data_IF_622663400692
#
_entry.id   IF_622663400692
#
_cell.length_a   1.000
_cell.length_b   1.000
_cell.length_c   1.000
_cell.angle_alpha   90.00
_cell.angle_beta   90.00
_cell.angle_gamma   90.00
#
_symmetry.space_group_name_H-M   'P 1'
#
loop_
_entity.id
_entity.type
_entity.pdbx_description
1 polymer ?
#
# COMPACT_ATOMS: atom_id res chain seq x y z
N UNK A 1 32.06 0.62 -5.38
CA UNK A 1 31.20 1.52 -4.77
C UNK A 1 30.51 1.28 -4.14
N UNK A 2 31.04 1.32 -2.28
CA UNK A 2 30.18 0.96 -1.44
C UNK A 2 29.67 1.99 -1.31
N UNK A 3 27.78 1.78 -1.24
CA UNK A 3 26.80 2.35 -1.06
C UNK A 3 26.68 2.33 0.15
N UNK A 4 26.81 3.24 0.90
CA UNK A 4 26.60 3.48 2.34
C UNK A 4 25.58 3.20 3.05
N UNK A 5 25.47 2.39 4.15
CA UNK A 5 24.04 2.05 4.63
C UNK A 5 23.24 3.33 4.66
N UNK A 6 23.53 4.44 4.74
CA UNK A 6 22.95 5.70 4.82
C UNK A 6 22.48 6.34 3.67
N UNK A 7 23.20 5.60 2.27
CA UNK A 7 22.68 6.03 0.74
C UNK A 7 21.37 4.78 0.67
N UNK A 8 21.27 3.68 1.46
CA UNK A 8 20.37 2.95 0.56
C UNK A 8 19.07 2.91 1.49
N UNK A 9 19.63 3.38 2.84
CA UNK A 9 18.20 4.14 3.69
C UNK A 9 17.33 5.38 2.97
N UNK A 10 18.47 6.33 2.66
CA UNK A 10 17.75 7.48 1.98
C UNK A 10 16.86 7.26 0.73
N UNK A 11 17.11 6.30 -0.28
CA UNK A 11 16.47 5.22 -1.09
C UNK A 11 14.70 4.62 -0.96
N UNK A 12 15.36 3.93 0.58
CA UNK A 12 13.67 3.49 0.91
C UNK A 12 13.10 5.07 1.89
N UNK A 13 13.07 5.72 2.04
CA UNK A 13 12.63 6.61 2.92
C UNK A 13 12.03 7.73 1.75
N UNK A 14 12.64 8.28 0.84
CA UNK A 14 12.17 8.56 -0.85
C UNK A 14 11.11 7.85 -1.19
N UNK A 15 11.01 6.27 -1.43
CA UNK A 15 10.05 5.48 -1.39
C UNK A 15 8.90 5.26 -0.70
N UNK A 16 9.25 5.56 0.53
CA UNK A 16 7.87 5.27 1.86
C UNK A 16 7.30 6.54 0.97
N UNK A 17 7.52 8.00 1.65
CA UNK A 17 7.32 9.54 1.26
C UNK A 17 6.56 9.01 -0.08
N UNK A 18 7.06 8.46 -1.37
CA UNK A 18 6.05 8.48 -2.85
C UNK A 18 5.01 7.60 -2.50
N UNK A 19 4.80 6.57 -1.84
CA UNK A 19 3.98 5.23 -1.46
C UNK A 19 2.80 6.10 -1.01
N UNK A 20 3.35 6.83 0.32
CA UNK A 20 2.40 8.10 0.96
C UNK A 20 1.76 9.20 0.08
N UNK A 21 2.42 9.81 -0.56
CA UNK A 21 2.16 10.21 -1.46
C UNK A 21 1.21 10.05 -2.48
N UNK A 22 1.18 8.73 -2.99
CA UNK A 22 0.40 8.22 -3.94
C UNK A 22 -1.20 7.95 -3.52
N UNK A 23 -1.23 6.96 -2.29
CA UNK A 23 -2.03 6.54 -1.61
C UNK A 23 -3.17 7.85 -1.27
N UNK A 24 -2.56 9.04 -0.87
CA UNK A 24 -3.05 10.14 -0.29
C UNK A 24 -3.94 10.87 -1.90
N UNK A 25 -3.14 10.73 -3.22
CA UNK A 25 -3.78 11.32 -4.57
C UNK A 25 -4.32 10.22 -4.83
N UNK A 26 -4.82 8.68 -4.24
CA UNK A 26 -5.68 7.79 -5.29
C UNK A 26 -4.92 7.20 -6.38
N UNK A 27 -3.75 7.37 -6.69
CA UNK A 27 -3.06 6.91 -7.56
C UNK A 27 -2.37 5.30 -7.43
N UNK A 28 -3.52 4.22 -7.49
CA UNK A 28 -3.33 3.05 -7.12
C UNK A 28 -2.48 1.89 -8.34
N UNK A 29 -2.51 2.88 -8.91
CA UNK A 29 -1.82 1.54 -10.04
C UNK A 29 -0.22 1.97 -10.05
N UNK A 30 -0.07 3.22 -10.07
CA UNK A 30 1.55 3.77 -10.01
C UNK A 30 1.89 3.34 -8.23
N UNK A 31 1.03 3.13 -6.84
CA UNK A 31 1.34 2.50 -5.82
C UNK A 31 1.43 1.37 -5.94
N UNK A 32 0.51 0.10 -6.63
CA UNK A 32 1.11 -1.14 -6.91
C UNK A 32 2.12 -1.48 -7.25
N UNK A 33 2.83 -1.06 -8.17
CA UNK A 33 4.07 -0.82 -9.13
C UNK A 33 5.03 -0.50 -7.95
N UNK A 34 4.85 0.78 -7.11
CA UNK A 34 6.17 1.26 -6.36
C UNK A 34 6.45 0.02 -4.97
N UNK A 35 5.21 -0.42 -4.80
CA UNK A 35 4.77 -0.97 -3.29
C UNK A 35 5.65 -2.61 -3.59
N UNK A 36 5.76 -3.06 -4.94
CA UNK A 36 6.60 -4.23 -4.99
C UNK A 36 8.08 -4.11 -4.99
N UNK A 37 8.79 -3.28 -5.19
CA UNK A 37 10.30 -2.47 -5.26
C UNK A 37 10.71 -2.16 -3.85
N UNK A 38 9.38 -1.30 -2.77
CA UNK A 38 9.57 -0.77 -1.76
C UNK A 38 10.02 -2.27 -0.50
N UNK A 39 8.97 -3.16 -0.55
CA UNK A 39 8.98 -4.47 0.14
C UNK A 39 10.26 -5.23 -0.56
N UNK A 40 10.83 -5.45 -1.62
CA UNK A 40 12.14 -5.85 -1.68
C UNK A 40 13.38 -5.29 -1.14
N UNK A 41 12.80 -4.12 -1.24
CA UNK A 41 14.17 -3.27 -0.54
C UNK A 41 14.21 -2.66 1.17
N UNK A 42 12.85 -2.95 1.75
CA UNK A 42 12.92 -3.51 3.08
C UNK A 42 13.38 -5.35 3.46
N UNK A 43 13.33 -6.04 2.61
CA UNK A 43 13.70 -7.12 3.10
C UNK A 43 15.36 -6.95 2.72
N UNK A 44 15.81 -6.76 1.92
CA UNK A 44 17.51 -6.77 2.27
C UNK A 44 17.96 -5.51 2.56
N UNK A 45 17.22 -4.20 3.31
CA UNK A 45 18.01 -3.78 4.14
C UNK A 45 17.55 -4.41 5.67
N UNK A 46 16.83 -5.45 6.07
CA UNK A 46 16.72 -6.30 7.27
C UNK A 46 18.01 -7.06 7.23
N UNK A 47 18.05 -8.17 6.07
CA UNK A 47 19.21 -8.86 5.91
C UNK A 47 20.62 -8.28 6.34
N UNK A 48 20.72 -6.69 5.97
CA UNK A 48 22.32 -6.03 5.91
C UNK A 48 22.47 -5.68 7.40
N UNK A 49 20.94 -5.38 8.08
CA UNK A 49 21.11 -4.67 9.45
C UNK A 49 21.42 -5.81 10.69
N UNK A 50 21.30 -6.96 10.02
CA UNK A 50 21.34 -8.61 10.62
C UNK A 50 23.05 -8.91 10.26
N UNK A 51 23.28 -8.10 9.89
CA UNK A 51 25.28 -8.14 9.10
C UNK A 51 25.90 -7.59 10.65
N UNK A 52 26.43 -8.75 11.09
CA UNK A 52 27.54 -8.19 12.58
C UNK A 52 28.77 -6.91 12.34
N UNK A 53 28.57 -6.29 11.04
CA UNK A 53 29.47 -5.06 10.58
C UNK A 53 28.88 -3.71 10.74
N UNK A 54 27.42 -3.60 11.88
CA UNK A 54 26.67 -2.92 11.43
C UNK A 54 26.90 -1.99 13.14
N UNK A 55 27.44 -0.95 12.96
CA UNK A 55 27.78 -0.25 14.23
C UNK A 55 26.25 0.10 15.40
N UNK A 56 26.76 0.05 16.23
CA UNK A 56 25.56 0.48 17.39
C UNK A 56 25.40 2.07 17.23
N UNK A 57 26.03 3.01 16.90
CA UNK A 57 25.92 4.10 16.60
C UNK A 57 24.89 4.28 15.64
N UNK A 58 24.92 3.58 14.13
CA UNK A 58 24.31 3.25 13.11
C UNK A 58 23.11 2.58 13.21
N UNK A 59 23.40 1.77 14.11
CA UNK A 59 21.80 1.18 14.85
C UNK A 59 20.75 2.03 15.49
N UNK A 60 21.38 3.06 16.19
CA UNK A 60 20.40 4.44 16.81
C UNK A 60 20.02 5.23 15.71
N UNK A 61 20.60 6.11 14.96
CA UNK A 61 20.46 6.36 13.73
C UNK A 61 19.24 5.82 12.98
N UNK A 62 19.51 4.38 12.64
CA UNK A 62 18.36 3.97 12.17
C UNK A 62 16.85 3.90 12.85
N UNK A 63 17.09 3.54 13.94
CA UNK A 63 16.10 3.56 15.05
C UNK A 63 14.75 4.54 15.09
N UNK A 64 15.71 5.78 14.72
CA UNK A 64 14.34 6.83 14.61
C UNK A 64 13.86 7.21 13.39
N UNK A 65 14.75 7.12 12.24
CA UNK A 65 14.35 6.95 10.87
C UNK A 65 13.23 5.70 10.63
N UNK A 66 13.90 4.71 11.44
CA UNK A 66 12.65 3.52 10.67
C UNK A 66 11.28 3.61 11.59
N UNK A 67 11.14 4.69 13.05
CA UNK A 67 10.31 5.32 13.43
C UNK A 67 9.03 5.56 12.53
N UNK A 68 9.73 6.79 11.78
CA UNK A 68 8.70 7.65 10.48
C UNK A 68 8.25 6.31 9.36
N UNK A 69 9.42 5.52 9.35
CA UNK A 69 8.67 4.59 8.40
C UNK A 69 7.90 3.79 8.67
N UNK A 70 7.29 3.47 9.86
CA UNK A 70 6.46 3.13 10.50
C UNK A 70 4.98 3.92 10.48
N UNK A 71 5.17 4.75 11.17
CA UNK A 71 4.19 5.86 11.30
C UNK A 71 3.37 5.87 9.66
N UNK A 72 4.35 6.29 8.77
CA UNK A 72 4.16 6.49 7.39
C UNK A 72 3.18 4.87 6.86
N UNK A 73 3.43 3.88 7.05
CA UNK A 73 3.12 2.67 6.43
C UNK A 73 1.86 2.42 7.48
N UNK A 74 1.46 2.90 8.64
CA UNK A 74 0.06 2.82 9.27
C UNK A 74 -0.99 3.52 8.83
N UNK A 75 -0.81 5.20 8.42
CA UNK A 75 -1.18 5.89 7.49
C UNK A 75 -1.17 5.24 6.02
N UNK A 76 -0.74 4.56 5.71
CA UNK A 76 -1.16 3.90 4.34
C UNK A 76 -1.95 2.71 4.31
N UNK A 77 -1.64 2.00 5.21
CA UNK A 77 -2.78 0.98 5.64
C UNK A 77 -4.20 1.39 6.21
N UNK A 78 -4.04 2.69 6.54
CA UNK A 78 -5.37 3.28 6.95
C UNK A 78 -6.05 3.57 5.39
N UNK A 79 -5.52 3.93 4.55
CA UNK A 79 -6.27 4.36 3.18
C UNK A 79 -6.40 2.77 2.46
N UNK A 80 -5.53 2.20 2.63
CA UNK A 80 -5.74 1.08 1.93
C UNK A 80 -7.16 0.35 2.43
N UNK A 81 -7.26 0.11 4.05
CA UNK A 81 -8.49 -0.46 4.33
C UNK A 81 -9.88 0.29 3.82
N UNK A 82 -9.84 1.81 4.01
CA UNK A 82 -10.57 2.64 3.50
C UNK A 82 -11.02 2.52 1.90
N UNK A 83 -10.36 2.05 1.24
CA UNK A 83 -9.97 1.46 -0.19
C UNK A 83 -11.28 0.36 -0.52
N UNK A 84 -10.33 -0.81 0.72
CA UNK A 84 -10.74 -1.75 0.42
C UNK A 84 -12.89 -1.82 1.13
N UNK A 85 -12.84 -1.21 1.55
CA UNK A 85 -14.65 -0.66 2.08
C UNK A 85 -15.04 -0.17 1.30
N UNK A 86 -14.76 0.97 1.08
CA UNK A 86 -15.69 1.59 -0.44
C UNK A 86 -15.76 0.60 -1.70
N UNK A 87 -14.57 -0.22 -2.15
CA UNK A 87 -14.64 -1.18 -3.34
C UNK A 87 -15.55 -2.46 -2.78
N UNK A 88 -15.71 -3.09 -1.50
CA UNK A 88 -17.17 -3.55 -1.38
C UNK A 88 -18.20 -3.29 -1.09
N UNK A 89 -18.14 -2.19 -0.76
CA UNK A 89 -19.51 -1.59 -0.32
C UNK A 89 -20.09 -1.13 -2.43
N UNK A 90 -19.11 -0.59 -2.59
CA UNK A 90 -19.64 -1.01 -4.63
C UNK A 90 -19.79 -2.00 -5.17
N UNK A 91 -19.24 -3.11 -4.97
CA UNK A 91 -19.46 -4.34 -5.52
C UNK A 91 -20.84 -4.84 -5.06
N UNK A 92 -21.03 -4.73 -3.43
CA UNK A 92 -22.17 -5.19 -3.15
C UNK A 92 -23.76 -4.07 -3.72
N UNK A 93 -23.40 -3.02 -3.88
CA UNK A 93 -24.71 -2.19 -4.66
C UNK A 93 -24.52 -2.57 -6.03
N UNK A 94 -23.52 -3.05 -6.83
CA UNK A 94 -23.43 -3.62 -7.83
C UNK A 94 -24.41 -4.71 -8.13
N UNK A 95 -24.33 -5.79 -6.99
CA UNK A 95 -24.77 -6.65 -7.24
C UNK A 95 -25.99 -6.88 -6.68
N UNK A 96 -26.78 -5.80 -6.13
CA UNK A 96 -27.82 -5.72 -5.59
C UNK A 96 -28.74 -4.87 -6.75
N UNK A 97 -28.09 -3.98 -7.55
CA UNK A 97 -28.33 -3.35 -8.79
C UNK A 97 -28.48 -4.26 -10.02
N UNK A 98 -27.93 -5.51 -10.38
CA UNK A 98 -28.23 -6.43 -11.08
C UNK A 98 -29.23 -7.45 -10.70
N UNK A 99 -29.56 -7.29 -9.51
CA UNK A 99 -30.50 -7.92 -9.19
C UNK A 99 -31.85 -7.48 -9.33
N UNK A 100 -31.95 -6.36 -9.01
CA UNK A 100 -32.90 -5.39 -9.64
C UNK A 100 -33.24 -5.34 -10.66
N UNK A 101 -32.06 -5.22 -11.73
CA UNK A 101 -32.43 -5.62 -13.09
C UNK A 101 -32.92 -6.33 -13.58
N UNK A 102 -32.63 -7.81 -13.35
CA UNK A 102 -32.97 -8.63 -13.34
C UNK A 102 -34.60 -8.95 -12.97
N UNK A 103 -34.77 -8.59 -12.11
CA UNK A 103 -36.64 -8.59 -11.66
C UNK A 103 -37.28 -7.28 -12.66
N UNK A 104 -36.99 -6.76 -12.95
CA UNK A 104 -37.66 -5.94 -13.83
C UNK A 104 -37.47 -6.85 -15.10
N UNK A 105 -36.49 -7.19 -15.60
CA UNK A 105 -36.47 -8.08 -16.72
C UNK A 105 -37.66 -8.94 -16.96
N UNK A 106 -37.21 -9.68 -15.51
CA UNK A 106 -38.38 -10.83 -15.58
C UNK A 106 -39.93 -10.33 -15.49
N UNK A 107 -40.00 -9.27 -14.69
CA UNK A 107 -41.56 -8.69 -14.78
C UNK A 107 -42.45 -8.04 -16.02
N UNK A 108 -41.21 -7.68 -16.76
CA UNK A 108 -41.24 -7.05 -18.30
C UNK A 108 -42.04 -8.40 -19.27
N UNK A 109 -41.58 -9.15 -18.97
CA UNK A 109 -41.54 -10.65 -19.64
C UNK A 109 -43.14 -10.93 -19.09
N UNK A 110 -43.47 -10.87 -17.81
CA UNK A 110 -44.57 -11.71 -17.50
C UNK A 110 -45.83 -10.63 -17.63
N UNK A 111 -45.37 -9.45 -17.98
CA UNK A 111 -46.73 -8.53 -18.79
C UNK A 111 -47.02 -8.84 -20.10
N UNK A 112 -46.30 -9.60 -20.80
CA UNK A 112 -46.68 -9.97 -22.00
C UNK A 112 -47.39 -11.05 -22.50
N UNK A 113 -47.82 -12.03 -21.46
CA UNK A 113 -48.50 -12.74 -21.43
C UNK A 113 -50.12 -12.81 -21.06
#
# INVERSE_FOLDING_TARGET
MEETLSGFYNEIAEINTTLLMLVQQEQWEEFIALAERYVIKMQALADELASPQVSFHEKETLKTLLGTLVDNEAEMTRHLKARLMILKKNLSSLHQGAKISQYYALQQITSFH
#
